data_IF_577773056185
#
_entry.id   IF_577773056185
#
_cell.length_a   1.000
_cell.length_b   1.000
_cell.length_c   1.000
_cell.angle_alpha   90.00
_cell.angle_beta   90.00
_cell.angle_gamma   90.00
#
_symmetry.space_group_name_H-M   'P 1'
#
loop_
_entity.id
_entity.type
_entity.pdbx_description
1 polymer ?
#
# COMPACT_ATOMS: atom_id res chain seq x y z
N UNK A 1 6.55 -17.64 -19.59
CA UNK A 1 6.57 -15.52 -19.89
C UNK A 1 7.68 -14.89 -18.96
N UNK A 2 8.29 -13.93 -19.60
CA UNK A 2 9.00 -13.00 -18.83
C UNK A 2 8.91 -12.02 -18.65
N UNK A 3 8.91 -11.94 -17.12
CA UNK A 3 8.09 -11.28 -16.10
C UNK A 3 8.62 -9.61 -16.36
N UNK A 4 7.79 -8.61 -16.94
CA UNK A 4 8.23 -7.61 -17.63
C UNK A 4 8.23 -6.69 -16.01
N UNK A 5 9.36 -6.04 -16.29
CA UNK A 5 9.18 -5.18 -15.03
C UNK A 5 9.95 -3.75 -15.02
N UNK A 6 9.29 -2.83 -14.83
CA UNK A 6 9.06 -1.48 -15.01
C UNK A 6 10.13 -0.41 -14.00
N UNK A 7 11.54 -0.56 -14.01
CA UNK A 7 12.30 0.67 -12.71
C UNK A 7 11.53 1.85 -13.04
N UNK A 8 10.98 2.55 -13.50
CA UNK A 8 10.25 3.62 -13.16
C UNK A 8 8.63 3.40 -13.06
N UNK A 9 8.29 3.51 -12.14
CA UNK A 9 6.74 3.49 -11.76
C UNK A 9 5.94 4.39 -12.51
N UNK A 10 6.21 5.31 -12.86
CA UNK A 10 5.32 6.37 -14.07
C UNK A 10 5.45 5.48 -15.73
N UNK A 11 6.06 4.79 -15.86
CA UNK A 11 6.10 4.08 -17.03
C UNK A 11 5.10 2.69 -16.90
N UNK A 12 4.74 2.59 -15.96
CA UNK A 12 4.35 1.14 -15.67
C UNK A 12 2.79 1.26 -15.48
N UNK A 13 1.95 0.26 -16.51
CA UNK A 13 0.34 0.25 -16.38
C UNK A 13 0.39 -0.79 -15.19
N UNK A 14 0.68 -1.35 -14.33
CA UNK A 14 0.33 -2.15 -13.05
C UNK A 14 -0.10 -1.28 -12.27
N UNK A 15 -1.47 -1.35 -12.23
CA UNK A 15 -2.07 -0.43 -10.53
C UNK A 15 -2.77 -1.30 -10.37
N UNK A 16 -3.59 -0.72 -9.29
CA UNK A 16 -4.43 -1.26 -8.09
C UNK A 16 -5.36 -0.07 -7.81
N UNK A 17 -6.36 -0.09 -8.29
CA UNK A 17 -7.49 0.71 -7.46
C UNK A 17 -7.84 -0.42 -6.11
N UNK A 18 -8.11 0.60 -4.71
CA UNK A 18 -8.29 0.04 -3.70
C UNK A 18 -8.68 0.72 -2.44
N UNK A 19 -9.70 1.24 -2.06
CA UNK A 19 -10.16 1.39 -0.94
C UNK A 19 -10.07 2.89 -0.96
N UNK A 20 -10.13 3.56 -2.24
CA UNK A 20 -10.01 5.46 -2.91
C UNK A 20 -8.22 5.30 -2.87
N UNK A 21 -7.65 4.45 -3.06
CA UNK A 21 -6.06 4.77 -3.41
C UNK A 21 -5.94 3.99 -4.62
N UNK A 22 -5.25 4.67 -5.15
CA UNK A 22 -4.79 4.14 -6.55
C UNK A 22 -2.66 3.62 -6.39
N UNK A 23 -2.80 2.26 -6.32
CA UNK A 23 -1.19 1.76 -6.51
C UNK A 23 -0.55 1.44 -7.24
N UNK A 24 0.35 2.23 -7.75
CA UNK A 24 1.59 1.41 -9.44
C UNK A 24 2.28 0.72 -8.72
N UNK A 25 2.77 -0.43 -9.13
CA UNK A 25 3.83 -1.43 -8.87
C UNK A 25 4.88 -1.60 -10.63
N UNK A 26 5.75 -2.36 -9.91
CA UNK A 26 6.83 -2.21 -11.12
C UNK A 26 6.16 -3.44 -12.07
N UNK A 27 5.46 -4.66 -11.54
CA UNK A 27 5.39 -6.15 -12.15
C UNK A 27 3.73 -6.36 -11.93
N UNK A 28 3.53 -7.07 -12.89
CA UNK A 28 2.27 -8.12 -12.42
C UNK A 28 2.44 -8.70 -11.25
N UNK A 29 3.71 -9.11 -11.20
CA UNK A 29 3.90 -10.38 -9.81
C UNK A 29 3.57 -9.31 -8.50
N UNK A 30 3.97 -7.89 -8.13
CA UNK A 30 3.75 -6.81 -7.26
C UNK A 30 2.51 -6.72 -7.12
N UNK A 31 1.80 -6.65 -8.10
CA UNK A 31 -0.07 -6.18 -7.90
C UNK A 31 -0.36 -7.36 -7.94
N UNK A 32 -0.31 -8.64 -8.40
CA UNK A 32 -1.15 -9.88 -7.79
C UNK A 32 -0.53 -10.69 -6.30
N UNK A 33 0.92 -10.22 -5.96
CA UNK A 33 0.92 -10.23 -4.29
C UNK A 33 0.32 -9.27 -3.53
N UNK A 34 -0.02 -7.92 -3.93
CA UNK A 34 -1.10 -7.13 -3.52
C UNK A 34 -2.66 -7.51 -3.59
N UNK A 35 -2.99 -7.72 -4.39
CA UNK A 35 -4.13 -8.13 -3.90
C UNK A 35 -4.58 -9.35 -4.00
N UNK A 36 -3.77 -10.69 -3.46
CA UNK A 36 -4.07 -11.86 -3.31
C UNK A 36 -4.04 -11.68 -1.54
N UNK A 37 -3.26 -10.92 -1.01
CA UNK A 37 -2.96 -10.80 0.60
C UNK A 37 -3.71 -9.82 1.01
N UNK A 38 -4.17 -8.55 0.77
CA UNK A 38 -4.18 -7.07 0.93
C UNK A 38 -4.89 -7.46 2.50
N UNK A 39 -6.00 -8.19 2.48
CA UNK A 39 -7.19 -8.30 3.38
C UNK A 39 -6.99 -8.91 4.26
N UNK A 40 -6.32 -10.21 3.94
CA UNK A 40 -5.99 -11.14 5.57
C UNK A 40 -5.03 -10.18 6.06
N UNK A 41 -3.89 -9.58 5.51
CA UNK A 41 -2.96 -8.47 6.28
C UNK A 41 -3.49 -7.19 7.02
N UNK A 42 -4.63 -6.09 6.19
CA UNK A 42 -5.23 -5.33 7.11
C UNK A 42 -5.97 -5.88 8.10
N UNK A 43 -6.58 -7.34 8.28
CA UNK A 43 -7.09 -7.91 9.45
C UNK A 43 -6.08 -8.48 10.49
N UNK A 44 -5.29 -9.02 9.93
CA UNK A 44 -4.09 -9.27 11.06
C UNK A 44 -3.51 -8.25 11.72
N UNK A 45 -3.11 -7.27 11.10
CA UNK A 45 -2.57 -6.29 11.38
C UNK A 45 -3.15 -4.97 12.47
N UNK A 46 -4.10 -5.06 12.00
CA UNK A 46 -5.72 -4.61 12.82
C UNK A 46 -5.62 -5.28 14.40
N UNK A 47 -5.94 -6.27 14.00
CA UNK A 47 -6.07 -7.59 15.29
C UNK A 47 -4.28 -7.82 16.12
N UNK A 48 -3.59 -7.23 15.51
CA UNK A 48 -1.90 -7.39 16.29
C UNK A 48 -2.27 -5.62 16.93
N UNK A 49 -2.67 -5.04 16.78
CA UNK A 49 -2.51 -3.18 17.23
C UNK A 49 -3.31 -2.78 18.08
N UNK A 50 -4.70 -3.58 17.74
CA UNK A 50 -5.61 -3.59 18.82
C UNK A 50 -5.64 -4.62 20.42
N UNK A 51 -5.11 -5.72 20.22
CA UNK A 51 -4.47 -6.44 21.08
C UNK A 51 -3.24 -5.64 21.81
N UNK A 52 -2.23 -5.14 21.25
CA UNK A 52 -1.07 -4.47 21.35
C UNK A 52 -1.52 -3.04 22.36
N UNK A 53 -2.40 -2.21 22.42
CA UNK A 53 -2.63 -1.10 23.04
C UNK A 53 -3.94 -1.35 23.28
N UNK A 54 -4.71 -2.27 23.67
CA UNK A 54 -5.50 -2.36 24.31
C UNK A 54 -7.11 -1.32 23.72
N UNK A 55 -6.90 -0.90 22.17
CA UNK A 55 -7.59 -0.17 21.87
C UNK A 55 -8.34 -0.86 20.51
N UNK A 56 -9.88 -0.03 20.30
CA UNK A 56 -10.57 -0.24 19.38
C UNK A 56 -10.26 0.70 18.10
N UNK A 57 -9.58 0.87 17.50
CA UNK A 57 -9.64 1.42 16.22
C UNK A 57 -9.07 0.96 14.80
N UNK A 58 -9.41 1.55 13.86
CA UNK A 58 -9.70 0.87 12.37
C UNK A 58 -8.32 1.71 11.88
N UNK A 59 -7.64 1.30 11.36
CA UNK A 59 -6.04 1.80 10.90
C UNK A 59 -5.84 1.68 9.82
N UNK A 60 -6.97 1.51 8.61
CA UNK A 60 -7.22 0.84 7.32
C UNK A 60 -5.93 1.29 6.28
N UNK A 61 -6.12 2.94 6.05
CA UNK A 61 -5.14 3.21 5.66
C UNK A 61 -3.29 3.15 5.40
N UNK A 62 -3.03 3.31 6.93
CA UNK A 62 -1.79 2.77 7.09
C UNK A 62 -1.77 1.56 7.00
N UNK A 63 -2.40 0.87 7.13
CA UNK A 63 -2.05 -0.87 6.63
C UNK A 63 -1.48 -1.31 5.40
N UNK A 64 -3.20 -0.64 4.58
CA UNK A 64 -2.73 -0.73 2.99
C UNK A 64 -1.44 0.61 2.56
N UNK A 65 -1.03 0.97 3.06
CA UNK A 65 0.16 1.99 2.72
C UNK A 65 1.53 0.84 2.68
N UNK A 66 0.96 0.49 3.99
CA UNK A 66 2.25 -0.38 4.86
C UNK A 66 2.19 -1.71 4.28
N UNK A 67 1.53 -2.27 3.74
CA UNK A 67 1.16 -3.64 2.44
C UNK A 67 1.94 -3.17 1.38
N UNK A 68 1.66 -2.02 0.80
CA UNK A 68 2.11 -1.81 -0.68
C UNK A 68 3.57 -1.82 -0.54
N UNK A 69 4.03 -0.50 0.19
CA UNK A 69 5.62 -1.06 0.65
C UNK A 69 6.41 -2.01 0.92
N UNK A 70 5.91 -3.44 1.28
CA UNK A 70 6.20 -4.68 1.47
C UNK A 70 5.63 -5.32 -0.13
N UNK A 71 4.75 -5.21 -0.90
CA UNK A 71 5.13 -5.74 -1.68
C UNK A 71 5.72 -4.97 -3.03
N UNK A 72 5.81 -3.85 -2.97
CA UNK A 72 6.51 -2.71 -4.25
C UNK A 72 8.26 -2.43 -3.67
N UNK A 73 9.08 -2.95 -3.93
CA UNK A 73 10.12 -2.53 -3.49
C UNK A 73 11.11 -1.47 -4.45
N UNK A 74 10.63 -1.08 -5.37
CA UNK A 74 11.55 -0.13 -6.39
C UNK A 74 10.58 1.39 -6.74
N UNK A 75 9.88 1.61 -5.58
CA UNK A 75 9.39 3.17 -5.48
C UNK A 75 7.82 2.85 -4.27
N UNK A 76 7.74 4.36 -4.31
CA UNK A 76 6.42 4.54 -4.04
C UNK A 76 5.72 5.49 -5.16
N UNK A 77 4.60 5.11 -5.45
CA UNK A 77 3.78 5.74 -6.05
C UNK A 77 2.05 5.66 -5.86
N UNK A 78 1.68 6.52 -5.06
CA UNK A 78 -0.01 5.93 -4.42
C UNK A 78 -0.34 7.44 -3.89
N UNK A 79 -2.05 7.20 -5.15
CA UNK A 79 -2.57 8.65 -4.84
C UNK A 79 -3.75 8.12 -3.84
N UNK A 80 -4.25 9.07 -3.43
CA UNK A 80 -5.36 9.18 -2.69
C UNK A 80 -6.01 10.21 -3.05
N UNK A 81 -7.58 9.57 -3.29
CA UNK A 81 -8.36 11.12 -4.14
C UNK A 81 -7.81 11.58 -4.56
N UNK A 82 -6.85 11.62 -6.38
CA UNK A 82 -6.36 11.88 -6.57
C UNK A 82 -4.94 12.95 -6.46
N UNK A 83 -5.12 12.66 -5.35
CA UNK A 83 -3.65 13.74 -4.43
C UNK A 83 -2.37 12.63 -4.53
N UNK A 84 -1.13 12.80 -4.97
CA UNK A 84 -0.17 12.43 -4.85
C UNK A 84 0.40 12.04 -3.26
N UNK A 85 0.54 10.96 -2.81
CA UNK A 85 1.08 10.63 -1.33
C UNK A 85 2.37 10.79 -1.68
N UNK A 86 3.10 11.13 -0.82
CA UNK A 86 4.57 11.65 -1.02
C UNK A 86 5.62 10.59 0.31
N UNK A 87 6.54 9.38 0.12
CA UNK A 87 6.58 8.40 1.07
C UNK A 87 7.30 9.46 1.95
N UNK A 88 7.54 10.72 2.07
CA UNK A 88 8.41 11.67 2.85
C UNK A 88 7.07 12.53 3.79
N UNK A 89 5.96 12.59 3.41
CA UNK A 89 4.82 13.40 4.22
C UNK A 89 3.87 12.45 4.53
N UNK A 90 4.01 11.35 5.34
CA UNK A 90 2.87 10.38 5.13
C UNK A 90 2.54 10.56 6.83
N UNK A 91 3.66 10.89 7.44
CA UNK A 91 3.88 10.95 9.21
C UNK A 91 3.90 12.58 9.92
N UNK A 92 3.75 13.49 8.43
CA UNK A 92 3.86 14.89 9.28
C UNK A 92 2.53 15.09 9.72
N UNK A 93 1.54 14.34 9.22
CA UNK A 93 -0.34 14.79 9.85
C UNK A 93 -0.97 13.82 10.69
N UNK A 94 0.45 12.87 11.53
CA UNK A 94 -0.36 12.40 12.45
C UNK A 94 0.22 13.10 13.90
N UNK A 95 0.36 13.87 14.38
CA UNK A 95 0.43 14.26 15.53
C UNK A 95 -0.94 14.99 15.61
N UNK A 96 -1.50 14.31 16.53
CA UNK A 96 -2.99 15.23 17.60
C UNK A 96 -1.99 15.05 18.92
#
# INVERSE_FOLDING_TARGET
MANIVYNDLKKSPFKVDYEGFELYFSSAFHKNKFNKNIKEYIKEETLKFQNRYKVKIELLDIFIIAYYKKCENRGFRVYRDNLELSADKVFKNIIL
#
